data_IF_045758446468
#
_entry.id   IF_045758446468
#
_cell.length_a   1.000
_cell.length_b   1.000
_cell.length_c   1.000
_cell.angle_alpha   90.00
_cell.angle_beta   90.00
_cell.angle_gamma   90.00
#
_symmetry.space_group_name_H-M   'P 1'
#
loop_
_entity.id
_entity.type
_entity.pdbx_description
1 polymer ?
#
# COMPACT_ATOMS: atom_id res chain seq x y z
N UNK A 1 17.88 20.34 -0.55
CA UNK A 1 18.75 19.10 -0.83
C UNK A 1 18.36 18.61 1.18
N UNK A 2 17.13 18.36 0.52
CA UNK A 2 15.99 17.07 2.02
C UNK A 2 15.50 16.05 1.20
N UNK A 3 15.32 15.93 0.03
CA UNK A 3 14.25 14.80 -0.62
C UNK A 3 14.62 13.25 -0.15
N UNK A 4 16.32 12.62 0.17
CA UNK A 4 16.45 11.80 0.24
C UNK A 4 16.03 10.90 1.28
N UNK A 5 16.50 11.64 2.18
CA UNK A 5 15.98 11.13 3.98
C UNK A 5 14.24 10.79 4.22
N UNK A 6 13.77 12.14 3.70
CA UNK A 6 11.81 11.63 3.53
C UNK A 6 11.76 10.30 2.73
N UNK A 7 11.97 9.93 2.01
CA UNK A 7 11.90 8.91 0.75
C UNK A 7 12.50 7.58 1.61
N UNK A 8 13.77 7.49 2.29
CA UNK A 8 13.93 6.20 3.03
C UNK A 8 12.97 6.31 4.01
N UNK A 9 12.44 7.15 4.50
CA UNK A 9 11.89 7.44 5.91
C UNK A 9 10.62 6.47 5.95
N UNK A 10 10.40 6.88 4.49
CA UNK A 10 9.01 6.22 3.69
C UNK A 10 8.87 5.18 3.39
N UNK A 11 9.75 4.55 2.43
CA UNK A 11 10.09 3.21 2.37
C UNK A 11 10.15 2.20 3.68
N UNK A 12 11.14 3.08 4.63
CA UNK A 12 11.27 1.84 6.35
C UNK A 12 9.91 2.43 7.06
N UNK A 13 9.10 3.22 6.52
CA UNK A 13 7.65 3.27 7.75
C UNK A 13 6.81 1.99 6.37
N UNK A 14 6.62 1.91 5.59
CA UNK A 14 5.67 0.99 4.62
C UNK A 14 6.33 -0.35 4.75
N UNK A 15 7.26 -0.64 5.34
CA UNK A 15 7.98 -2.16 5.49
C UNK A 15 7.65 -2.37 6.94
N UNK A 16 8.02 -1.62 8.11
CA UNK A 16 7.81 -1.80 9.27
C UNK A 16 6.10 -1.99 9.45
N UNK A 17 5.13 -1.46 8.74
CA UNK A 17 3.52 -0.78 8.94
C UNK A 17 3.29 -2.29 8.07
N UNK A 18 3.67 -2.43 6.88
CA UNK A 18 3.50 -3.82 6.12
C UNK A 18 3.53 -5.35 7.17
N UNK A 19 4.37 -5.26 7.45
CA UNK A 19 5.15 -6.48 8.22
C UNK A 19 3.89 -6.77 9.37
N UNK A 20 3.95 -5.71 10.47
CA UNK A 20 2.86 -5.89 11.34
C UNK A 20 1.36 -6.33 10.97
N UNK A 21 0.64 -5.61 9.46
CA UNK A 21 -0.33 -6.12 8.86
C UNK A 21 0.09 -7.59 8.46
N UNK A 22 0.88 -7.67 7.84
CA UNK A 22 0.93 -9.31 7.25
C UNK A 22 1.12 -10.36 8.59
N UNK A 23 1.67 -10.00 9.34
CA UNK A 23 1.40 -11.05 10.64
C UNK A 23 0.18 -11.25 11.31
N UNK A 24 -0.20 -10.09 11.66
CA UNK A 24 -1.72 -10.22 11.40
C UNK A 24 -2.75 -10.77 10.53
N UNK A 25 -2.58 -10.42 9.46
CA UNK A 25 -3.46 -11.49 8.20
C UNK A 25 -3.47 -13.03 8.41
N UNK A 26 -1.34 -12.97 8.47
CA UNK A 26 -1.99 -14.53 9.16
C UNK A 26 -1.98 -15.39 9.73
N UNK A 27 -2.37 -14.61 10.88
CA UNK A 27 -2.90 -15.06 12.33
C UNK A 27 -4.10 -14.96 12.53
N UNK A 28 -4.91 -14.16 11.70
CA UNK A 28 -6.29 -13.86 11.81
C UNK A 28 -7.10 -13.66 10.57
N UNK A 29 -6.43 -14.24 8.96
CA UNK A 29 -7.18 -13.66 7.67
C UNK A 29 -7.02 -12.40 7.34
N UNK A 30 -7.59 -12.25 5.82
CA UNK A 30 -7.69 -11.23 5.10
C UNK A 30 -8.98 -10.25 5.71
N UNK A 31 -10.00 -10.66 6.48
CA UNK A 31 -10.84 -10.31 6.53
C UNK A 31 -11.14 -9.47 7.82
N UNK A 32 -10.20 -9.93 8.92
CA UNK A 32 -9.37 -9.38 10.06
C UNK A 32 -8.95 -7.84 9.70
N UNK A 33 -8.63 -7.70 8.95
CA UNK A 33 -7.76 -6.36 8.46
C UNK A 33 -9.18 -5.05 7.97
N UNK A 34 -8.57 -3.89 8.94
CA UNK A 34 -9.52 -2.74 8.93
C UNK A 34 -9.21 -2.32 7.24
N UNK A 35 -9.66 -1.71 6.48
CA UNK A 35 -9.52 -0.57 5.50
C UNK A 35 -8.38 0.01 5.72
N UNK A 36 -7.71 0.47 6.41
CA UNK A 36 -6.18 0.94 6.49
C UNK A 36 -4.99 -0.11 6.15
N UNK A 37 -5.05 -0.92 6.88
CA UNK A 37 -4.25 -2.48 7.28
C UNK A 37 -4.62 -3.08 5.82
N UNK A 38 -5.38 -3.36 4.99
CA UNK A 38 -5.49 -3.72 3.94
C UNK A 38 -4.83 -2.44 2.80
N UNK A 39 -5.35 -1.29 2.57
CA UNK A 39 -4.45 -0.84 1.95
C UNK A 39 -2.90 -0.10 2.00
N UNK A 40 -2.74 -0.47 3.22
CA UNK A 40 -1.15 -0.48 3.60
C UNK A 40 -0.31 -2.03 3.03
N UNK A 41 -1.41 -3.14 3.31
CA UNK A 41 -0.82 -4.09 2.65
C UNK A 41 -0.93 -4.32 1.21
N UNK A 42 -2.01 -4.04 0.25
CA UNK A 42 -1.94 -3.54 -0.92
C UNK A 42 -0.83 -2.99 -1.71
N UNK A 43 -0.85 -1.82 -1.20
CA UNK A 43 0.40 -0.74 -1.74
C UNK A 43 1.91 -1.13 -1.45
N UNK A 44 2.12 -1.65 -0.23
CA UNK A 44 2.93 -2.57 -0.54
C UNK A 44 3.75 -3.99 -0.61
N UNK A 45 2.19 -4.77 -1.24
CA UNK A 45 3.06 -5.77 -2.47
C UNK A 45 3.30 -5.25 -3.79
N UNK A 46 2.27 -3.89 -4.03
CA UNK A 46 2.75 -2.88 -5.50
C UNK A 46 4.21 -2.87 -5.21
N UNK A 47 4.60 -1.99 -4.21
CA UNK A 47 6.19 -1.20 -3.81
C UNK A 47 6.89 -2.76 -3.92
N UNK A 48 6.69 -4.02 -3.09
CA UNK A 48 7.47 -4.94 -3.05
C UNK A 48 7.75 -5.57 -4.71
N UNK A 49 6.76 -5.48 -5.56
CA UNK A 49 6.72 -5.98 -6.74
C UNK A 49 7.86 -4.55 -8.31
N UNK A 50 7.52 -3.69 -7.50
CA UNK A 50 8.34 -2.49 -8.80
C UNK A 50 9.77 -2.85 -7.98
N UNK A 51 9.93 -2.85 -6.91
CA UNK A 51 11.44 -2.65 -6.15
C UNK A 51 12.56 -3.93 -7.04
N UNK A 52 11.42 -5.29 -6.70
CA UNK A 52 12.14 -6.62 -6.66
C UNK A 52 12.42 -7.08 -8.18
N UNK A 53 10.74 -6.54 -9.31
CA UNK A 53 11.06 -7.07 -10.81
C UNK A 53 11.16 -6.03 -12.15
N UNK A 54 10.45 -4.60 -11.14
CA UNK A 54 9.99 -3.59 -11.96
C UNK A 54 9.04 -3.80 -12.77
N UNK A 55 8.24 -4.59 -12.21
CA UNK A 55 6.29 -5.06 -13.19
C UNK A 55 5.60 -5.71 -11.74
N UNK A 56 3.94 -5.46 -12.37
CA UNK A 56 3.13 -5.76 -11.13
C UNK A 56 3.11 -7.36 -11.22
N UNK A 57 3.68 -8.43 -12.30
CA UNK A 57 3.32 -9.73 -12.58
C UNK A 57 3.44 -10.40 -10.95
N UNK A 58 4.66 -9.98 -10.22
CA UNK A 58 4.50 -10.17 -8.87
C UNK A 58 3.63 -9.57 -7.87
N UNK A 59 2.65 -8.77 -8.02
CA UNK A 59 1.97 -8.24 -7.27
C UNK A 59 1.13 -9.12 -7.11
N UNK A 60 0.79 -9.69 -8.86
CA UNK A 60 -0.50 -10.25 -8.76
C UNK A 60 -0.43 -12.07 -8.59
N UNK A 61 0.78 -12.21 -8.12
CA UNK A 61 0.93 -13.57 -7.86
C UNK A 61 0.71 -13.51 -6.24
N UNK A 62 1.61 -12.32 -5.18
CA UNK A 62 1.07 -12.23 -4.28
C UNK A 62 -0.30 -11.66 -3.65
N UNK A 63 -0.80 -11.45 -4.30
CA UNK A 63 -2.54 -10.63 -3.89
C UNK A 63 -2.99 -10.46 -5.43
N UNK A 64 -3.93 -11.78 -5.87
CA UNK A 64 -4.22 -11.40 -7.18
C UNK A 64 -5.26 -10.34 -7.47
N UNK A 65 -6.20 -9.56 -6.30
CA UNK A 65 -6.89 -8.69 -6.59
C UNK A 65 -6.54 -7.26 -5.73
N UNK A 66 -5.21 -7.29 -5.76
CA UNK A 66 -4.36 -6.10 -5.11
C UNK A 66 -5.36 -4.67 -5.40
N UNK A 67 -4.91 -4.52 -6.75
CA UNK A 67 -6.49 -3.09 -7.34
C UNK A 67 -7.18 -2.54 -6.77
N UNK A 68 -8.39 -4.56 -6.82
CA UNK A 68 -9.66 -3.52 -6.34
C UNK A 68 -9.65 -3.87 -4.88
N UNK A 69 -9.14 -4.34 -4.27
CA UNK A 69 -9.00 -4.17 -3.35
C UNK A 69 -8.19 -3.09 -2.40
N UNK A 70 -7.16 -2.53 -2.87
CA UNK A 70 -6.42 -1.49 -2.82
C UNK A 70 -7.26 -0.11 -3.01
N UNK A 71 -8.28 0.07 -4.25
CA UNK A 71 -9.18 0.84 -4.29
C UNK A 71 -10.44 1.02 -3.57
N UNK A 72 -10.80 -0.08 -3.47
CA UNK A 72 -12.22 -0.44 -2.17
C UNK A 72 -11.21 0.42 -0.75
N UNK A 73 -10.52 0.09 -0.19
CA UNK A 73 -9.37 0.55 0.55
C UNK A 73 -9.70 2.01 0.42
N UNK A 74 -8.98 2.54 -0.30
CA UNK A 74 -8.76 3.89 -0.31
C UNK A 74 -9.76 4.17 -0.59
N UNK A 75 -10.98 4.11 -1.08
CA UNK A 75 -12.43 4.82 -1.36
C UNK A 75 -12.72 4.79 0.42
N UNK A 76 -12.44 3.71 0.86
CA UNK A 76 -13.59 3.48 2.32
C UNK A 76 -12.92 4.69 3.69
N UNK A 77 -12.30 4.69 3.16
CA UNK A 77 -10.93 6.20 3.57
C UNK A 77 -10.34 7.54 3.08
N UNK A 78 -11.78 7.86 2.28
CA UNK A 78 -11.47 8.71 1.18
C UNK A 78 -10.21 9.56 1.27
N UNK A 79 -9.27 8.54 0.65
CA UNK A 79 -7.83 8.89 0.28
C UNK A 79 -7.36 9.23 -1.29
N UNK A 80 -7.54 10.65 -1.75
CA UNK A 80 -7.59 10.62 -2.89
C UNK A 80 -6.07 10.21 -3.83
N UNK A 81 -5.26 10.53 -3.20
CA UNK A 81 -3.86 9.71 -3.97
C UNK A 81 -3.93 8.25 -4.24
N UNK A 82 -4.53 7.43 -2.87
CA UNK A 82 -3.90 6.40 -2.86
C UNK A 82 -5.36 5.24 -4.29
N UNK A 83 -6.87 6.38 -3.92
CA UNK A 83 -7.63 6.11 -5.02
C UNK A 83 -7.33 6.40 -6.35
N UNK A 84 -6.27 7.16 -6.62
CA UNK A 84 -6.00 7.58 -7.72
C UNK A 84 -5.49 6.40 -8.36
N UNK A 85 -4.05 6.33 -7.88
CA UNK A 85 -3.40 4.96 -7.96
C UNK A 85 -3.63 3.67 -8.35
N UNK A 86 -4.79 2.83 -7.41
CA UNK A 86 -5.21 2.11 -7.48
C UNK A 86 -6.55 2.17 -8.93
N UNK A 87 -7.05 3.33 -9.32
CA UNK A 87 -7.85 3.41 -10.41
C UNK A 87 -7.16 2.98 -11.58
N UNK A 88 -5.49 3.56 -11.78
CA UNK A 88 -5.06 3.13 -12.89
C UNK A 88 -5.19 1.94 -13.64
N UNK A 89 -4.70 1.87 -15.05
CA UNK A 89 -4.22 0.33 -15.27
C UNK A 89 -3.03 0.24 -14.70
N UNK A 90 -2.35 -1.22 -14.44
CA UNK A 90 -1.18 -1.74 -14.50
C UNK A 90 0.04 -0.76 -15.05
N UNK A 91 0.37 -1.07 -16.24
CA UNK A 91 0.87 -0.28 -16.78
C UNK A 91 1.44 0.78 -16.69
N UNK A 92 -0.04 2.06 -16.59
CA UNK A 92 0.16 2.86 -16.17
C UNK A 92 0.57 3.50 -14.38
N UNK A 93 0.41 2.70 -13.69
CA UNK A 93 0.68 2.15 -12.20
C UNK A 93 2.56 1.58 -12.38
N UNK A 94 2.34 0.71 -13.43
CA UNK A 94 4.20 0.67 -12.83
C UNK A 94 5.14 1.82 -13.31
N UNK A 95 4.49 2.65 -14.65
CA UNK A 95 5.02 3.44 -15.09
C UNK A 95 5.52 4.93 -14.12
N UNK A 96 4.37 5.21 -13.06
CA UNK A 96 4.58 6.25 -12.34
C UNK A 96 4.80 6.06 -10.90
N UNK A 97 4.81 4.63 -10.95
CA UNK A 97 4.76 4.25 -9.14
C UNK A 97 5.44 5.03 -8.05
N UNK A 98 7.08 5.39 -8.77
CA UNK A 98 7.93 5.67 -7.96
C UNK A 98 7.67 7.35 -7.39
N UNK A 99 6.87 8.00 -9.12
CA UNK A 99 6.74 9.37 -8.85
C UNK A 99 5.33 9.28 -8.09
N UNK A 100 4.62 8.43 -7.61
CA UNK A 100 3.17 8.59 -6.78
C UNK A 100 3.76 8.58 -4.93
N UNK A 101 4.83 7.33 -5.12
CA UNK A 101 5.07 6.62 -3.75
C UNK A 101 4.74 7.40 -2.42
N UNK A 102 5.72 8.65 -2.27
CA UNK A 102 5.53 9.74 -1.26
C UNK A 102 4.42 10.15 -1.16
N UNK A 103 3.34 10.48 -2.22
CA UNK A 103 2.22 11.21 -1.95
C UNK A 103 1.23 9.93 -1.39
N UNK A 104 1.17 8.71 -1.88
CA UNK A 104 0.31 7.96 -1.25
C UNK A 104 0.91 7.48 0.41
N UNK A 105 1.86 7.19 0.64
CA UNK A 105 2.49 6.61 1.72
C UNK A 105 2.37 7.92 3.04
N UNK A 106 2.90 8.85 2.25
CA UNK A 106 1.99 10.43 2.90
C UNK A 106 0.78 10.45 3.79
N UNK A 107 0.20 10.29 2.45
CA UNK A 107 -1.19 10.40 2.69
C UNK A 107 -2.47 8.83 3.59
N UNK A 108 -1.68 7.79 3.51
CA UNK A 108 -1.83 6.50 3.90
C UNK A 108 -0.98 6.77 5.55
N UNK A 109 0.02 7.47 5.88
CA UNK A 109 0.32 8.06 7.24
C UNK A 109 -0.76 8.80 8.16
N UNK A 110 -1.41 9.49 7.61
CA UNK A 110 -2.51 10.27 8.27
C UNK A 110 -3.45 9.80 8.35
N UNK A 111 -3.57 8.59 8.70
CA UNK A 111 -5.16 7.99 8.72
C UNK A 111 -4.51 7.15 10.15
N UNK A 112 -5.23 7.29 11.05
CA UNK A 112 -4.99 6.90 12.31
C UNK A 112 -5.33 5.75 12.37
N UNK A 113 -4.82 4.31 13.19
CA UNK A 113 -4.68 3.21 13.17
C UNK A 113 -6.36 3.10 13.50
N UNK A 114 -7.14 2.15 13.04
CA UNK A 114 -8.42 1.68 13.78
C UNK A 114 -8.44 1.37 15.14
N UNK A 115 -9.02 1.25 16.22
CA UNK A 115 -9.19 0.83 17.37
C UNK A 115 -8.90 -0.60 17.59
N UNK A 116 -7.93 -0.85 18.33
CA UNK A 116 -8.57 -2.55 18.69
C UNK A 116 -9.41 -3.15 19.09
N UNK A 117 -9.61 -3.65 18.22
CA UNK A 117 -10.88 -4.70 18.61
C UNK A 117 -11.46 -5.38 19.95
N UNK A 118 -11.33 -4.74 20.95
CA UNK A 118 -10.88 -5.81 22.12
C UNK A 118 -12.02 -7.07 22.59
#
# INVERSE_FOLDING_TARGET
MGTDIDHRDHETWLIDAAHAVIEKRCAQGDDALSPRERLIHRFWVVDYAMRNAGDLATAHDLAPRFREDGLLAAHALDLAHAHAAFTMSEGELERRFFDLFEDVVREVRSVSPAPAKV
#
